data_IF_449827444604
#
_entry.id   IF_449827444604
#
_cell.length_a   1.000
_cell.length_b   1.000
_cell.length_c   1.000
_cell.angle_alpha   90.00
_cell.angle_beta   90.00
_cell.angle_gamma   90.00
#
_symmetry.space_group_name_H-M   'P 1'
#
loop_
_entity.id
_entity.type
_entity.pdbx_description
1 polymer ?
#
# COMPACT_ATOMS: atom_id res chain seq x y z
N UNK A 1 -10.41 28.84 50.47
CA UNK A 1 -9.68 27.85 49.83
C UNK A 1 -10.48 27.30 49.13
N UNK A 2 -11.27 26.25 48.92
CA UNK A 2 -11.86 25.02 48.22
C UNK A 2 -12.82 25.68 47.11
N UNK A 3 -13.82 26.48 47.14
CA UNK A 3 -14.12 27.41 45.72
C UNK A 3 -13.37 27.49 45.00
N UNK A 4 -12.59 28.67 45.75
CA UNK A 4 -11.70 29.22 44.17
C UNK A 4 -10.95 28.63 43.80
N UNK A 5 -10.23 27.06 44.19
CA UNK A 5 -9.49 25.99 43.62
C UNK A 5 -10.44 25.65 42.82
N UNK A 6 -11.67 25.41 42.89
CA UNK A 6 -12.86 24.27 42.36
C UNK A 6 -13.33 25.54 40.64
N UNK A 7 -13.07 26.67 41.07
CA UNK A 7 -13.88 27.28 40.27
C UNK A 7 -12.19 27.33 38.96
N UNK A 8 -11.33 27.46 39.57
CA UNK A 8 -9.74 27.06 38.73
C UNK A 8 -9.69 26.14 38.18
N UNK A 9 -10.35 24.95 38.56
CA UNK A 9 -10.00 23.43 37.66
C UNK A 9 -11.47 23.72 36.78
N UNK A 10 -12.63 23.80 37.17
CA UNK A 10 -13.70 24.17 36.18
C UNK A 10 -13.22 24.93 35.02
N UNK A 11 -12.00 25.98 35.35
CA UNK A 11 -11.93 26.63 34.08
C UNK A 11 -10.84 26.22 32.88
N UNK A 12 -10.15 25.30 33.75
CA UNK A 12 -8.66 24.73 33.32
C UNK A 12 -9.73 23.18 32.49
N UNK A 13 -10.47 22.90 32.84
CA UNK A 13 -11.06 21.70 32.64
C UNK A 13 -12.49 22.20 30.91
N UNK A 14 -12.56 23.08 31.09
CA UNK A 14 -12.92 24.00 29.84
C UNK A 14 -12.40 24.45 28.57
N UNK A 15 -11.02 24.90 29.31
CA UNK A 15 -9.86 25.11 28.37
C UNK A 15 -9.34 23.68 27.43
N UNK A 16 -9.09 23.07 27.92
CA UNK A 16 -8.92 21.29 27.38
C UNK A 16 -9.28 20.41 26.81
N UNK A 17 -11.45 20.91 27.01
CA UNK A 17 -12.23 20.56 25.87
C UNK A 17 -12.73 21.23 24.75
N UNK A 18 -12.04 22.84 24.86
CA UNK A 18 -12.24 23.62 23.78
C UNK A 18 -11.00 23.28 22.92
N UNK A 19 -9.89 23.23 23.57
CA UNK A 19 -8.31 22.66 22.80
C UNK A 19 -8.80 21.26 21.85
N UNK A 20 -9.45 20.26 22.52
CA UNK A 20 -9.47 19.13 22.00
C UNK A 20 -10.81 19.51 21.19
N UNK A 21 -11.86 19.94 21.11
CA UNK A 21 -12.77 19.92 19.69
C UNK A 21 -11.62 20.97 18.69
N UNK A 22 -10.93 21.81 18.86
CA UNK A 22 -10.42 22.25 18.16
C UNK A 22 -9.37 21.77 17.43
N UNK A 23 -9.09 20.57 18.15
CA UNK A 23 -7.60 19.81 17.72
C UNK A 23 -8.53 18.80 16.62
N UNK A 24 -9.56 18.35 17.35
CA UNK A 24 -10.41 17.32 16.58
C UNK A 24 -11.14 18.20 14.85
N UNK A 25 -11.68 19.51 14.74
CA UNK A 25 -12.14 20.22 13.95
C UNK A 25 -10.69 20.07 13.39
N UNK A 26 -9.64 20.63 13.58
CA UNK A 26 -8.53 20.68 12.65
C UNK A 26 -8.33 19.28 12.18
N UNK A 27 -8.07 18.38 12.52
CA UNK A 27 -8.21 16.61 12.33
C UNK A 27 -9.06 16.46 11.55
N UNK A 28 -10.24 16.98 11.54
CA UNK A 28 -11.63 16.97 10.31
C UNK A 28 -11.34 17.89 8.81
N UNK A 29 -10.60 19.01 9.07
CA UNK A 29 -10.39 19.47 7.90
C UNK A 29 -9.33 19.33 7.01
N UNK A 30 -8.41 18.51 7.52
CA UNK A 30 -7.58 18.39 6.90
C UNK A 30 -7.53 16.89 6.46
N UNK A 31 -8.22 16.19 5.98
CA UNK A 31 -8.31 15.12 5.29
C UNK A 31 -8.19 15.14 3.70
N UNK A 32 -6.98 14.80 2.88
CA UNK A 32 -6.54 15.09 1.64
C UNK A 32 -7.27 13.56 1.04
N UNK A 33 -7.92 14.16 -0.04
CA UNK A 33 -8.55 13.11 -0.68
C UNK A 33 -7.01 11.90 -1.14
N UNK A 34 -7.82 10.77 -1.01
CA UNK A 34 -6.76 9.72 -1.51
C UNK A 34 -6.63 9.50 -3.33
N UNK A 35 -7.02 10.08 -3.85
CA UNK A 35 -6.73 10.76 -5.49
C UNK A 35 -5.58 11.65 -5.19
N UNK A 36 -5.60 12.41 -4.69
CA UNK A 36 -4.03 13.39 -4.27
C UNK A 36 -2.73 12.40 -3.88
N UNK A 37 -2.67 11.75 -3.39
CA UNK A 37 -1.80 10.86 -3.19
C UNK A 37 -1.23 10.40 -4.66
N UNK A 38 -1.77 10.50 -5.57
CA UNK A 38 -1.19 9.91 -6.79
C UNK A 38 -1.13 11.29 -7.36
N UNK A 39 -0.76 12.59 -7.44
CA UNK A 39 -1.35 13.79 -7.84
C UNK A 39 0.17 14.34 -8.62
N UNK A 40 1.18 13.60 -8.15
CA UNK A 40 2.37 13.35 -9.33
C UNK A 40 2.75 12.46 -10.14
N UNK A 41 1.44 11.65 -10.30
CA UNK A 41 1.47 10.21 -11.48
C UNK A 41 1.36 11.18 -12.50
N UNK A 42 2.19 10.21 -14.03
CA UNK A 42 2.30 11.08 -15.33
C UNK A 42 1.86 9.64 -15.69
N UNK A 43 1.28 10.04 -17.04
CA UNK A 43 1.15 8.73 -18.29
C UNK A 43 1.05 7.76 -18.10
N UNK A 44 2.50 7.49 -17.77
CA UNK A 44 3.62 6.56 -17.60
C UNK A 44 3.28 5.85 -16.09
N UNK A 45 3.22 6.19 -15.28
CA UNK A 45 2.81 5.95 -13.69
C UNK A 45 0.85 5.36 -13.84
N UNK A 46 0.62 6.00 -14.30
CA UNK A 46 -0.66 4.88 -14.65
C UNK A 46 -0.78 4.18 -15.26
N UNK A 47 0.41 3.77 -16.37
CA UNK A 47 0.26 2.63 -16.84
C UNK A 47 0.77 1.60 -16.47
N UNK A 48 1.84 1.96 -15.72
CA UNK A 48 2.44 1.04 -14.44
C UNK A 48 1.21 0.11 -13.73
N UNK A 49 0.58 1.31 -13.28
CA UNK A 49 -0.17 1.42 -12.24
C UNK A 49 -1.80 0.07 -12.93
N UNK A 50 -1.83 0.43 -13.94
CA UNK A 50 -2.81 -0.36 -14.39
C UNK A 50 -2.10 -1.92 -14.53
N UNK A 51 -0.99 -2.14 -15.38
CA UNK A 51 -0.21 -3.53 -15.22
C UNK A 51 -0.12 -4.13 -14.00
N UNK A 52 0.67 -2.96 -12.90
CA UNK A 52 0.57 -3.70 -11.54
C UNK A 52 -0.50 -4.09 -11.22
N UNK A 53 -1.47 -3.66 -11.41
CA UNK A 53 -3.08 -3.63 -10.89
C UNK A 53 -3.42 -4.94 -11.05
N UNK A 54 -3.59 -5.58 -12.41
CA UNK A 54 -3.79 -6.73 -13.42
C UNK A 54 -2.95 -8.18 -13.05
N UNK A 55 -1.53 -7.34 -12.55
CA UNK A 55 -0.51 -8.57 -11.53
C UNK A 55 -1.01 -9.03 -10.61
N UNK A 56 -1.71 -7.86 -9.98
CA UNK A 56 -1.59 -8.02 -8.62
C UNK A 56 -3.12 -9.13 -8.19
N UNK A 57 -4.52 -8.65 -9.21
CA UNK A 57 -5.42 -9.77 -8.80
C UNK A 57 -5.14 -11.34 -9.87
N UNK A 58 -4.38 -11.52 -10.51
CA UNK A 58 -4.21 -12.69 -10.94
C UNK A 58 -2.95 -13.48 -10.09
N UNK A 59 -2.41 -12.55 -9.50
CA UNK A 59 -1.41 -13.07 -7.87
C UNK A 59 -2.13 -13.39 -7.21
N UNK A 60 -3.14 -12.42 -6.69
CA UNK A 60 -4.02 -12.36 -5.79
C UNK A 60 -5.11 -14.10 -5.61
N UNK A 61 -5.42 -14.05 -6.67
CA UNK A 61 -6.27 -15.28 -7.36
C UNK A 61 -5.18 -16.43 -6.98
N UNK A 62 -4.22 -16.56 -7.21
CA UNK A 62 -3.46 -17.69 -7.27
C UNK A 62 -3.30 -19.13 -5.90
N UNK A 63 -3.50 -18.23 -4.81
CA UNK A 63 -3.41 -19.92 -4.00
C UNK A 63 -4.98 -20.42 -3.53
N UNK A 64 -6.02 -19.43 -3.83
CA UNK A 64 -7.35 -20.52 -4.42
C UNK A 64 -7.47 -21.52 -5.69
N UNK A 65 -6.97 -20.91 -6.38
CA UNK A 65 -6.51 -21.54 -7.62
C UNK A 65 -5.70 -23.09 -7.77
N UNK A 66 -4.42 -22.32 -6.76
CA UNK A 66 -3.71 -23.69 -6.23
C UNK A 66 -4.47 -24.58 -5.57
N UNK A 67 -5.42 -24.61 -4.50
CA UNK A 67 -5.83 -25.24 -3.75
C UNK A 67 -6.90 -26.38 -4.57
N UNK A 68 -7.63 -25.89 -5.29
CA UNK A 68 -8.59 -26.39 -6.42
C UNK A 68 -7.11 -27.57 -7.24
N UNK A 69 -6.23 -27.38 -7.79
CA UNK A 69 -5.39 -27.68 -8.54
C UNK A 69 -4.63 -28.76 -7.61
N UNK A 70 -4.45 -28.46 -5.99
CA UNK A 70 -3.73 -29.57 -5.58
C UNK A 70 -5.31 -30.60 -5.00
N UNK A 71 -6.03 -30.46 -4.64
CA UNK A 71 -7.19 -31.02 -4.44
C UNK A 71 -7.25 -32.24 -6.02
N UNK A 72 -7.36 -31.55 -6.68
CA UNK A 72 -7.57 -33.04 -8.36
C UNK A 72 -5.94 -33.48 -8.02
N UNK A 73 -4.73 -32.87 -8.03
CA UNK A 73 -3.90 -33.73 -7.57
C UNK A 73 -4.15 -34.84 -6.53
N UNK A 74 -4.51 -34.45 -4.78
CA UNK A 74 -4.75 -35.61 -4.07
C UNK A 74 -5.40 -36.93 -4.90
N UNK A 75 -6.48 -36.25 -5.58
CA UNK A 75 -7.24 -37.21 -5.94
C UNK A 75 -7.23 -38.17 -6.82
N UNK A 76 -5.60 -37.79 -7.97
CA UNK A 76 -5.23 -39.04 -8.86
C UNK A 76 -4.47 -39.96 -7.73
N UNK A 77 -4.13 -39.57 -7.09
CA UNK A 77 -3.20 -39.84 -6.57
C UNK A 77 -3.84 -41.07 -5.89
N UNK A 78 -4.66 -40.67 -5.38
CA UNK A 78 -5.65 -41.94 -4.18
C UNK A 78 -6.01 -42.71 -5.44
N UNK A 79 -6.29 -42.32 -6.25
CA UNK A 79 -7.21 -43.63 -7.51
C UNK A 79 -5.55 -44.08 -8.13
N UNK A 80 -4.45 -43.19 -7.82
CA UNK A 80 -3.38 -44.11 -8.77
C UNK A 80 -2.94 -45.07 -7.64
N UNK A 81 -3.41 -45.46 -6.70
CA UNK A 81 -3.04 -46.30 -5.53
C UNK A 81 -3.93 -47.56 -5.88
N UNK A 82 -4.99 -47.25 -6.38
CA UNK A 82 -6.05 -48.42 -6.13
C UNK A 82 -6.01 -48.78 -8.03
N UNK A 83 -5.26 -48.01 -9.17
CA UNK A 83 -5.05 -47.89 -10.09
C UNK A 83 -4.18 -48.15 -11.27
N UNK A 84 -2.70 -48.47 -10.54
CA UNK A 84 -1.55 -47.53 -11.30
C UNK A 84 -1.20 -47.77 -12.44
N UNK A 85 -1.70 -48.75 -13.25
CA UNK A 85 -1.42 -48.66 -15.01
C UNK A 85 -1.84 -47.48 -15.62
N UNK A 86 -3.50 -47.30 -15.19
CA UNK A 86 -4.46 -46.36 -16.12
C UNK A 86 -4.38 -45.17 -15.12
N UNK A 87 -3.57 -44.83 -14.48
CA UNK A 87 -3.70 -43.34 -13.68
C UNK A 87 -2.07 -42.12 -14.06
N UNK A 88 -0.70 -43.18 -14.11
CA UNK A 88 0.15 -42.96 -14.14
C UNK A 88 0.47 -41.69 -15.13
N UNK A 89 -0.21 -41.61 -16.12
CA UNK A 89 -0.48 -40.60 -17.55
C UNK A 89 -0.70 -39.30 -17.12
N UNK A 90 -2.12 -39.60 -16.41
CA UNK A 90 -2.83 -38.40 -15.90
C UNK A 90 -2.14 -37.94 -15.07
N UNK A 91 -1.16 -38.65 -13.65
CA UNK A 91 -0.28 -37.78 -12.64
C UNK A 91 0.74 -36.69 -13.94
N UNK A 92 0.74 -37.75 -14.47
CA UNK A 92 2.32 -36.70 -15.30
C UNK A 92 1.95 -35.01 -16.06
N UNK A 93 0.38 -35.52 -16.47
CA UNK A 93 -0.17 -34.47 -17.01
C UNK A 93 -0.51 -33.17 -16.15
N UNK A 94 -0.98 -33.79 -15.10
CA UNK A 94 -1.03 -32.60 -14.36
C UNK A 94 0.03 -32.31 -13.06
N UNK A 95 1.00 -32.68 -13.22
CA UNK A 95 2.48 -32.11 -12.88
C UNK A 95 2.83 -30.82 -13.59
N UNK A 96 2.66 -30.81 -14.96
CA UNK A 96 3.18 -30.18 -16.21
C UNK A 96 2.12 -28.84 -15.63
N UNK A 97 0.48 -28.94 -15.37
CA UNK A 97 -0.27 -27.97 -15.47
C UNK A 97 0.15 -27.15 -14.08
N UNK A 98 0.78 -27.88 -12.73
CA UNK A 98 1.21 -26.71 -11.93
C UNK A 98 3.03 -26.48 -12.49
N UNK A 99 3.71 -26.70 -12.99
CA UNK A 99 4.63 -25.71 -13.63
C UNK A 99 4.10 -24.58 -14.18
N UNK A 100 2.97 -24.63 -15.09
CA UNK A 100 2.68 -23.86 -16.02
C UNK A 100 1.69 -22.70 -15.14
N UNK A 101 1.07 -23.11 -13.89
CA UNK A 101 0.43 -22.26 -12.72
C UNK A 101 1.41 -21.57 -12.08
N UNK A 102 2.82 -21.89 -11.59
CA UNK A 102 3.84 -21.89 -11.16
C UNK A 102 4.37 -20.50 -12.16
N UNK A 103 4.55 -20.59 -13.31
CA UNK A 103 4.92 -19.83 -13.89
C UNK A 103 4.14 -18.18 -14.35
N UNK A 104 3.16 -18.61 -14.61
CA UNK A 104 1.69 -17.37 -14.16
C UNK A 104 1.86 -16.73 -12.80
N UNK A 105 2.22 -17.54 -12.13
CA UNK A 105 2.33 -16.77 -10.75
C UNK A 105 3.76 -15.79 -10.60
N UNK A 106 4.38 -16.53 -10.83
CA UNK A 106 5.73 -15.69 -10.79
C UNK A 106 5.99 -14.49 -11.92
N UNK A 107 5.65 -14.59 -13.18
CA UNK A 107 5.12 -13.42 -13.94
C UNK A 107 4.26 -12.46 -13.19
N UNK A 108 3.54 -12.88 -12.92
CA UNK A 108 2.39 -12.06 -12.26
C UNK A 108 2.49 -11.51 -11.09
N UNK A 109 3.26 -12.29 -9.98
CA UNK A 109 3.89 -11.58 -8.85
C UNK A 109 5.29 -10.39 -9.40
N UNK A 110 6.01 -10.78 -9.78
CA UNK A 110 6.86 -9.74 -10.76
C UNK A 110 6.41 -8.88 -11.08
N UNK A 111 5.52 -8.26 -11.83
CA UNK A 111 4.91 -7.35 -12.88
C UNK A 111 3.94 -6.66 -11.58
N UNK A 112 3.10 -6.92 -11.02
CA UNK A 112 2.81 -6.81 -9.87
C UNK A 112 3.70 -5.54 -8.94
N UNK A 113 4.54 -6.50 -8.08
CA UNK A 113 5.79 -5.67 -7.58
C UNK A 113 6.61 -5.00 -8.01
N UNK A 114 7.12 -5.67 -9.33
CA UNK A 114 7.87 -4.46 -10.05
C UNK A 114 7.10 -2.46 -10.87
N UNK A 115 6.34 -2.89 -10.91
CA UNK A 115 5.14 -1.84 -11.76
C UNK A 115 4.67 -1.17 -10.42
N UNK A 116 4.39 -1.30 -9.00
CA UNK A 116 3.66 -0.58 -8.14
C UNK A 116 5.02 -0.05 -7.39
N UNK A 117 6.05 -0.98 -7.06
CA UNK A 117 7.52 -0.08 -6.43
C UNK A 117 8.34 1.08 -7.87
N UNK A 118 8.15 0.56 -9.04
CA UNK A 118 8.59 1.33 -9.93
C UNK A 118 7.91 2.88 -10.11
N UNK A 119 6.74 2.88 -10.20
CA UNK A 119 5.80 3.99 -9.87
C UNK A 119 5.80 4.90 -8.48
N UNK A 120 5.94 4.35 -7.86
CA UNK A 120 6.13 4.96 -6.47
C UNK A 120 7.49 5.68 -6.02
N UNK A 121 8.29 5.00 -6.11
CA UNK A 121 9.61 5.55 -6.86
C UNK A 121 9.86 6.80 -7.63
N UNK A 122 9.25 6.81 -8.63
CA UNK A 122 9.19 7.97 -9.43
C UNK A 122 8.52 9.10 -8.93
N UNK A 123 6.91 8.94 -8.29
CA UNK A 123 5.98 9.59 -7.89
C UNK A 123 7.03 10.75 -6.39
N UNK A 124 7.64 9.54 -5.39
CA UNK A 124 8.37 10.13 -4.84
C UNK A 124 9.70 10.75 -5.40
N UNK A 125 10.17 10.44 -6.06
CA UNK A 125 11.13 11.78 -6.66
C UNK A 125 10.59 12.88 -6.89
N UNK A 126 9.51 13.01 -7.84
CA UNK A 126 8.83 14.09 -8.12
C UNK A 126 8.40 14.58 -6.79
N UNK A 127 8.22 14.48 -5.51
CA UNK A 127 7.51 14.77 -4.67
C UNK A 127 8.76 15.23 -3.45
N UNK A 128 9.66 14.81 -3.67
CA UNK A 128 11.17 15.22 -3.45
C UNK A 128 11.41 16.84 -3.87
N UNK A 129 11.39 16.49 -4.78
CA UNK A 129 11.99 17.76 -6.12
C UNK A 129 11.05 18.97 -5.44
N UNK A 130 9.50 18.56 -5.74
CA UNK A 130 8.93 20.06 -5.91
C UNK A 130 8.90 20.70 -4.52
N UNK A 131 8.62 19.93 -3.11
CA UNK A 131 8.86 20.02 -2.23
C UNK A 131 10.45 21.02 -1.86
N UNK A 132 11.27 20.40 -2.07
CA UNK A 132 12.58 20.66 -2.03
C UNK A 132 12.84 22.36 -2.90
N UNK A 133 11.89 22.52 -3.92
CA UNK A 133 12.40 23.68 -4.90
C UNK A 133 11.23 24.62 -4.35
N UNK A 134 9.99 24.35 -3.66
CA UNK A 134 8.92 25.01 -2.47
C UNK A 134 9.47 25.56 -2.11
N UNK A 135 10.27 25.41 -0.96
CA UNK A 135 11.22 25.36 0.57
C UNK A 135 12.03 26.23 -0.32
N UNK A 136 12.88 26.24 -1.19
CA UNK A 136 14.44 27.17 -1.76
C UNK A 136 13.69 28.65 -2.33
N UNK A 137 12.18 28.61 -2.34
CA UNK A 137 11.50 29.76 -3.15
C UNK A 137 10.49 30.65 -1.90
N UNK A 138 11.08 29.80 -0.87
CA UNK A 138 10.05 30.80 0.45
C UNK A 138 11.46 31.78 1.41
N UNK A 139 10.76 32.47 1.90
CA UNK A 139 11.40 33.86 2.29
C UNK A 139 12.46 33.98 3.55
N UNK A 140 13.11 34.83 3.56
CA UNK A 140 14.26 34.52 4.47
C UNK A 140 13.30 34.75 6.05
N UNK A 141 12.15 35.16 6.02
CA UNK A 141 11.60 35.48 7.60
C UNK A 141 11.29 34.43 7.96
N UNK A 142 10.81 32.95 7.16
CA UNK A 142 10.02 31.73 7.60
C UNK A 142 11.65 30.58 8.10
N UNK A 143 12.76 31.18 7.04
CA UNK A 143 13.95 29.92 7.84
C UNK A 143 14.45 31.14 9.60
N UNK A 144 13.58 32.15 9.83
CA UNK A 144 14.29 33.23 11.19
C UNK A 144 13.60 32.68 12.02
N UNK A 145 12.51 32.24 11.52
CA UNK A 145 11.06 31.81 12.26
C UNK A 145 10.36 30.08 12.71
N UNK A 146 11.05 29.57 13.44
CA UNK A 146 10.70 28.58 14.03
C UNK A 146 11.11 26.68 12.87
N UNK A 147 11.18 27.13 11.54
CA UNK A 147 11.11 26.44 10.39
C UNK A 147 12.77 25.78 10.68
N UNK A 148 13.05 25.06 11.53
CA UNK A 148 14.49 24.83 11.88
C UNK A 148 15.06 23.63 10.67
N UNK A 149 15.91 23.66 10.11
CA UNK A 149 16.75 23.13 9.27
C UNK A 149 16.16 21.03 9.19
N UNK A 150 15.95 20.71 10.64
CA UNK A 150 15.43 19.74 10.86
C UNK A 150 14.33 19.25 10.47
N UNK A 151 12.83 19.95 10.55
CA UNK A 151 11.98 19.54 10.20
C UNK A 151 11.47 19.27 8.50
N UNK A 152 12.79 20.36 7.88
CA UNK A 152 12.71 19.45 6.47
C UNK A 152 13.78 18.82 5.76
N UNK A 153 14.30 18.23 6.79
CA UNK A 153 15.30 16.81 6.49
C UNK A 153 14.14 15.66 6.62
N UNK A 154 13.42 15.79 7.58
CA UNK A 154 12.26 15.29 8.08
C UNK A 154 11.50 14.94 7.32
N UNK A 155 10.91 16.17 6.19
CA UNK A 155 10.02 15.59 5.62
C UNK A 155 10.24 15.02 3.73
N UNK A 156 11.82 15.83 3.75
CA UNK A 156 11.99 14.80 2.74
C UNK A 156 12.55 13.19 2.97
N UNK A 157 13.18 13.13 4.18
CA UNK A 157 13.22 11.36 4.34
C UNK A 157 12.26 11.04 5.02
N UNK A 158 11.56 11.36 6.22
CA UNK A 158 10.45 10.47 6.87
C UNK A 158 9.35 10.37 5.86
N UNK A 159 8.43 11.94 6.01
CA UNK A 159 7.21 11.95 5.55
C UNK A 159 7.20 11.71 4.25
N UNK A 160 7.72 11.83 2.90
CA UNK A 160 8.15 10.81 1.43
C UNK A 160 8.01 9.65 1.67
N UNK A 161 8.85 9.41 2.93
CA UNK A 161 9.60 7.74 2.76
C UNK A 161 8.13 6.97 2.88
N UNK A 162 7.12 7.72 4.17
CA UNK A 162 5.74 6.95 4.63
C UNK A 162 5.05 6.54 3.01
N UNK A 163 4.73 7.89 2.45
CA UNK A 163 3.88 8.41 1.20
C UNK A 163 4.48 7.38 -0.11
N UNK A 164 5.80 7.04 -0.23
CA UNK A 164 6.22 6.21 -1.23
C UNK A 164 5.65 4.96 -0.61
N UNK A 165 6.15 4.49 0.17
CA UNK A 165 5.80 2.94 1.40
C UNK A 165 3.93 2.83 0.88
N UNK A 166 3.14 3.69 1.20
CA UNK A 166 1.52 3.66 0.80
C UNK A 166 1.33 3.69 -0.56
N UNK A 167 2.64 4.50 -1.29
CA UNK A 167 1.83 4.03 -2.78
C UNK A 167 2.60 2.95 -3.69
N UNK A 168 3.45 2.45 -3.23
CA UNK A 168 4.42 1.12 -3.93
C UNK A 168 3.56 0.11 -3.32
N UNK A 169 3.62 0.07 -1.75
CA UNK A 169 3.42 -1.38 -1.23
C UNK A 169 1.69 -1.15 -0.85
N UNK A 170 1.79 -0.72 -0.27
CA UNK A 170 0.32 -0.76 0.47
C UNK A 170 -1.34 -0.82 -0.60
N UNK A 171 -0.86 0.21 -1.98
CA UNK A 171 -2.18 0.13 -2.43
C UNK A 171 -2.36 -1.18 -3.37
N UNK A 172 -0.58 -2.07 -3.69
CA UNK A 172 -0.73 -2.89 -4.52
C UNK A 172 -0.98 -4.33 -3.78
N UNK A 173 -0.95 -4.34 -2.43
CA UNK A 173 -1.29 -5.37 -1.60
C UNK A 173 -2.94 -5.45 -1.18
N UNK A 174 -3.35 -4.31 -0.96
CA UNK A 174 -4.59 -4.26 -0.60
C UNK A 174 -5.55 -4.46 -2.12
N UNK A 175 -5.22 -4.69 -3.35
CA UNK A 175 -5.56 -4.90 -4.40
C UNK A 175 -5.47 -6.23 -4.54
N UNK A 176 -4.48 -7.09 -4.00
CA UNK A 176 -4.01 -8.29 -4.34
C UNK A 176 -5.19 -9.32 -2.77
N UNK A 177 -5.10 -8.78 -2.01
CA UNK A 177 -5.72 -9.22 -0.54
C UNK A 177 -7.28 -9.23 -1.24
N UNK A 178 -7.69 -8.17 -1.56
CA UNK A 178 -9.17 -7.91 -1.87
C UNK A 178 -9.54 -9.31 -3.13
N UNK A 179 -7.90 -9.17 -4.03
CA UNK A 179 -8.63 -10.74 -5.02
C UNK A 179 -8.84 -11.80 -4.69
N UNK A 180 -7.38 -11.92 -3.40
CA UNK A 180 -7.50 -13.09 -2.64
C UNK A 180 -8.53 -13.37 -1.98
N UNK A 181 -9.84 -12.71 -1.90
CA UNK A 181 -10.91 -12.79 -0.83
C UNK A 181 -11.91 -12.87 -1.54
N UNK A 182 -12.19 -12.43 -2.64
CA UNK A 182 -12.92 -12.30 -3.63
C UNK A 182 -13.19 -13.85 -4.79
N UNK A 183 -12.06 -14.59 -4.98
CA UNK A 183 -11.84 -15.72 -5.82
C UNK A 183 -11.83 -17.20 -4.49
#
# INVERSE_FOLDING_TARGET
GSSFEEGNNKRMQGEKKEEEEKKKKKKKANKVAFSQLFSFADSYDYLLMILGSIGAIVHGASVPVFFIFFGKLINLVGLAYLFPRETSHQVSKYSLDFVYLSVVILFSSWVEVACWMHTGERQAAKIRMAYLRSMLNQDITLFDTEASTGEVINAITSDILVVQDAISEKVGKILHYLSRFLA
#
